data_IF_456727626042
#
_entry.id   IF_456727626042
#
_cell.length_a   1.000
_cell.length_b   1.000
_cell.length_c   1.000
_cell.angle_alpha   90.00
_cell.angle_beta   90.00
_cell.angle_gamma   90.00
#
_symmetry.space_group_name_H-M   'P 1'
#
loop_
_entity.id
_entity.type
_entity.pdbx_description
1 polymer ?
#
# COMPACT_ATOMS: atom_id res chain seq x y z
N UNK A 1 -11.63 -24.54 9.69
CA UNK A 1 -10.36 -24.05 8.72
C UNK A 1 -10.88 -23.14 7.77
N UNK A 2 -11.60 -23.02 7.12
CA UNK A 2 -11.93 -21.97 6.62
C UNK A 2 -12.46 -20.47 7.24
N UNK A 3 -13.37 -21.08 8.08
CA UNK A 3 -13.79 -19.65 9.20
C UNK A 3 -12.31 -19.29 10.15
N UNK A 4 -11.29 -20.47 9.98
CA UNK A 4 -9.48 -19.52 11.00
C UNK A 4 -9.45 -18.69 10.19
N UNK A 5 -8.86 -18.64 8.46
CA UNK A 5 -8.64 -17.99 7.41
C UNK A 5 -9.44 -16.85 7.69
N UNK A 6 -10.74 -16.43 7.27
CA UNK A 6 -11.81 -15.55 7.41
C UNK A 6 -11.60 -14.47 8.68
N UNK A 7 -11.44 -15.30 9.89
CA UNK A 7 -10.85 -14.73 11.32
C UNK A 7 -9.59 -14.12 11.53
N UNK A 8 -8.77 -14.65 10.82
CA UNK A 8 -7.00 -14.00 10.60
C UNK A 8 -6.75 -14.89 11.86
N UNK A 9 -7.41 -15.82 12.26
CA UNK A 9 -6.40 -16.70 13.46
C UNK A 9 -5.62 -17.66 13.26
N UNK A 10 -4.34 -17.40 12.63
CA UNK A 10 -3.90 -18.25 12.76
C UNK A 10 -2.43 -18.39 13.26
N UNK A 11 -2.72 -19.04 14.96
CA UNK A 11 -2.04 -19.04 16.03
C UNK A 11 -0.94 -20.60 15.31
N UNK A 12 0.21 -19.99 15.97
CA UNK A 12 0.93 -21.45 15.55
C UNK A 12 1.31 -22.07 14.44
N UNK A 13 1.13 -21.52 13.15
CA UNK A 13 1.59 -21.79 11.80
C UNK A 13 1.94 -20.76 11.39
N UNK A 14 2.80 -20.82 10.21
CA UNK A 14 3.39 -19.63 9.26
C UNK A 14 1.80 -19.65 8.09
N UNK A 15 1.40 -18.35 8.43
CA UNK A 15 0.29 -17.88 7.29
C UNK A 15 0.17 -18.44 6.06
N UNK A 16 -0.06 -19.28 5.34
CA UNK A 16 0.12 -19.28 4.00
C UNK A 16 0.02 -18.30 2.71
N UNK A 17 0.72 -18.12 1.81
CA UNK A 17 0.38 -17.78 0.78
C UNK A 17 -0.58 -17.43 -0.30
N UNK A 18 -1.55 -16.44 0.11
CA UNK A 18 -2.62 -16.57 -0.78
C UNK A 18 -2.63 -15.03 -1.85
N UNK A 19 -3.04 -15.57 -2.81
CA UNK A 19 -3.25 -14.32 -4.05
C UNK A 19 -3.81 -14.00 -3.84
N UNK A 20 -4.10 -12.71 -4.21
CA UNK A 20 -4.86 -11.56 -4.34
C UNK A 20 -6.40 -11.60 -5.01
N UNK A 21 -6.33 -12.55 -5.96
CA UNK A 21 -7.30 -12.46 -6.68
C UNK A 21 -8.55 -13.66 -5.55
N UNK A 22 -7.75 -14.53 -5.21
CA UNK A 22 -8.34 -15.64 -4.00
C UNK A 22 -9.15 -14.78 -2.89
N UNK A 23 -7.88 -13.78 -2.19
CA UNK A 23 -8.34 -13.11 -1.03
C UNK A 23 -9.70 -12.22 -1.34
N UNK A 24 -9.82 -11.58 -2.91
CA UNK A 24 -11.11 -10.46 -3.44
C UNK A 24 -12.73 -11.75 -3.12
N UNK A 25 -12.07 -13.11 -3.93
CA UNK A 25 -13.37 -14.12 -3.89
C UNK A 25 -13.62 -14.33 -2.86
N UNK A 26 -13.14 -14.92 -1.99
CA UNK A 26 -13.26 -15.45 -0.60
C UNK A 26 -13.18 -14.24 0.54
N UNK A 27 -13.78 -12.75 0.01
CA UNK A 27 -13.98 -11.86 1.38
C UNK A 27 -13.20 -11.70 2.50
N UNK A 28 -11.76 -11.83 2.57
CA UNK A 28 -10.94 -11.90 3.13
C UNK A 28 -10.51 -10.62 4.16
N UNK A 29 -10.33 -10.32 4.81
CA UNK A 29 -10.20 -9.00 5.47
C UNK A 29 -8.19 -8.54 4.97
N UNK A 30 -8.85 -7.23 4.55
CA UNK A 30 -7.28 -6.26 4.12
C UNK A 30 -6.61 -6.38 4.64
N UNK A 31 -4.71 -6.77 4.39
CA UNK A 31 -4.15 -6.96 5.43
C UNK A 31 -3.44 -5.95 5.21
N UNK A 32 -2.66 -5.63 6.45
CA UNK A 32 -2.17 -4.51 6.60
C UNK A 32 -0.79 -4.31 5.93
N UNK A 33 -0.68 -2.95 4.91
CA UNK A 33 0.46 -3.02 4.01
C UNK A 33 1.55 -3.38 4.73
N UNK A 34 2.31 -4.11 4.35
CA UNK A 34 4.01 -4.29 4.72
C UNK A 34 4.52 -2.64 4.84
N UNK A 35 5.65 -3.64 6.01
CA UNK A 35 6.51 -1.92 6.09
C UNK A 35 7.30 -1.71 4.66
N UNK A 36 7.93 -2.69 3.87
CA UNK A 36 8.25 -2.05 2.60
C UNK A 36 7.12 -1.27 1.43
N UNK A 37 6.06 -1.66 1.74
CA UNK A 37 5.06 -1.28 1.26
C UNK A 37 4.65 -0.11 0.92
N UNK A 38 5.15 0.82 2.38
CA UNK A 38 4.67 2.20 3.53
C UNK A 38 5.86 2.82 2.93
N UNK A 39 6.79 2.12 2.77
CA UNK A 39 8.37 3.28 2.31
C UNK A 39 8.32 3.16 0.81
N UNK A 40 8.22 2.63 -0.20
CA UNK A 40 8.09 2.86 -1.28
C UNK A 40 6.76 3.50 -1.62
N UNK A 41 5.58 3.72 -1.08
CA UNK A 41 4.31 4.65 -1.05
C UNK A 41 4.95 6.21 -0.94
N UNK A 42 5.85 6.35 0.74
CA UNK A 42 6.17 7.64 1.33
C UNK A 42 6.94 8.10 0.18
N UNK A 43 8.26 7.48 -0.51
CA UNK A 43 8.89 7.77 -1.17
C UNK A 43 8.43 8.47 -2.78
N UNK A 44 7.61 7.49 -3.77
CA UNK A 44 6.39 8.07 -4.58
C UNK A 44 6.07 9.48 -4.33
N UNK A 45 5.54 9.81 -2.71
CA UNK A 45 4.49 10.86 -2.34
C UNK A 45 5.53 11.96 -2.49
N UNK A 46 6.82 11.67 -1.89
CA UNK A 46 8.13 13.04 -1.82
C UNK A 46 8.66 13.14 -3.65
N UNK A 47 8.73 12.37 -4.35
CA UNK A 47 8.64 12.14 -5.61
C UNK A 47 7.64 13.64 -6.56
N UNK A 48 6.33 13.16 -6.32
CA UNK A 48 5.24 13.88 -6.36
C UNK A 48 5.44 15.07 -6.21
N UNK A 49 5.41 15.58 -4.70
CA UNK A 49 5.72 16.50 -3.96
C UNK A 49 6.13 17.78 -4.62
N UNK A 50 7.93 17.13 -4.67
CA UNK A 50 8.75 17.88 -5.38
C UNK A 50 8.54 18.49 -6.94
N UNK A 51 8.20 17.09 -7.51
CA UNK A 51 7.87 17.31 -9.03
C UNK A 51 6.40 18.43 -9.17
N UNK A 52 5.86 18.68 -8.13
CA UNK A 52 4.56 19.83 -8.27
C UNK A 52 5.34 21.31 -7.67
N UNK A 53 6.27 21.14 -6.83
CA UNK A 53 7.11 22.30 -6.11
C UNK A 53 8.11 23.17 -7.50
N UNK A 54 8.56 22.25 -7.75
CA UNK A 54 9.42 22.57 -9.04
C UNK A 54 8.55 22.93 -10.36
N UNK A 55 7.61 22.94 -10.86
CA UNK A 55 6.38 23.49 -11.01
C UNK A 55 5.54 24.89 -10.58
N UNK A 56 5.63 24.88 -9.39
CA UNK A 56 5.31 25.71 -8.49
C UNK A 56 6.50 27.25 -8.86
N UNK A 57 7.70 26.58 -8.47
CA UNK A 57 8.57 27.38 -9.09
C UNK A 57 8.57 28.14 -10.08
N UNK A 58 8.60 27.49 -11.34
CA UNK A 58 8.93 27.70 -12.63
C UNK A 58 7.95 28.73 -12.43
N UNK A 59 6.34 28.32 -12.11
CA UNK A 59 5.07 29.29 -12.78
C UNK A 59 5.35 30.93 -11.77
N UNK A 60 5.56 30.62 -10.15
CA UNK A 60 5.81 31.80 -10.07
C UNK A 60 7.42 33.14 -11.03
N UNK A 61 8.00 31.93 -11.12
CA UNK A 61 9.41 32.61 -12.39
C UNK A 61 8.91 33.62 -13.48
N UNK A 62 8.00 32.78 -14.15
CA UNK A 62 7.22 33.72 -15.48
C UNK A 62 6.27 34.44 -14.59
N UNK A 63 5.86 34.75 -13.41
CA UNK A 63 5.03 35.80 -13.46
C UNK A 63 5.73 37.22 -12.75
N UNK A 64 7.29 36.73 -12.99
CA UNK A 64 7.97 37.81 -12.10
C UNK A 64 8.70 38.43 -13.43
#
# INVERSE_FOLDING_TARGET
HILDIQNNKWTGYKKPYISKTLKQILYLPKEEPSLIEIENTVEKLKESINSERTRIEEAIKELK
#
